data_IF_044780568219
#
_entry.id   IF_044780568219
#
_cell.length_a   1.000
_cell.length_b   1.000
_cell.length_c   1.000
_cell.angle_alpha   90.00
_cell.angle_beta   90.00
_cell.angle_gamma   90.00
#
_symmetry.space_group_name_H-M   'P 1'
#
loop_
_entity.id
_entity.type
_entity.pdbx_description
1 polymer ?
#
# COMPACT_ATOMS: atom_id res chain seq x y z
N UNK A 1 -16.19 -0.75 -19.14
CA UNK A 1 -15.77 -2.35 -18.31
C UNK A 1 -15.50 -1.93 -17.32
N UNK A 2 -15.68 -2.95 -15.94
CA UNK A 2 -14.96 -2.73 -14.56
C UNK A 2 -13.60 -2.69 -14.71
N UNK A 3 -13.06 -1.39 -13.98
CA UNK A 3 -11.62 -1.16 -13.65
C UNK A 3 -11.04 -2.11 -13.02
N UNK A 4 -9.74 -2.73 -13.65
CA UNK A 4 -8.95 -3.56 -12.53
C UNK A 4 -7.95 -2.98 -11.72
N UNK A 5 -7.62 -4.12 -10.59
CA UNK A 5 -7.24 -3.36 -9.37
C UNK A 5 -6.42 -4.39 -8.74
N UNK A 6 -5.19 -3.90 -8.56
CA UNK A 6 -4.09 -4.78 -8.21
C UNK A 6 -3.66 -4.48 -6.61
N UNK A 7 -3.54 -5.13 -5.67
CA UNK A 7 -3.26 -4.51 -4.32
C UNK A 7 -2.15 -5.54 -4.36
N UNK A 8 -0.98 -5.14 -3.55
CA UNK A 8 -0.01 -5.78 -2.93
C UNK A 8 0.11 -5.65 -1.23
N UNK A 9 0.29 -7.10 -1.03
CA UNK A 9 -0.23 -7.52 0.23
C UNK A 9 -1.84 -7.17 0.64
N UNK A 10 -2.77 -7.84 -0.44
CA UNK A 10 -4.24 -7.49 -0.56
C UNK A 10 -5.55 -8.62 -0.01
N UNK A 11 -4.36 -9.50 1.31
CA UNK A 11 -5.23 -10.71 1.63
C UNK A 11 -5.28 -10.55 2.90
N UNK A 12 -4.59 -9.72 3.47
CA UNK A 12 -4.73 -9.08 4.74
C UNK A 12 -4.75 -7.70 5.36
N UNK A 13 -4.91 -7.41 6.71
CA UNK A 13 -5.09 -6.01 7.70
C UNK A 13 -5.49 -4.94 6.30
N UNK A 14 -4.58 -3.75 6.20
CA UNK A 14 -4.80 -2.41 5.34
C UNK A 14 -4.87 -3.25 3.91
N UNK A 15 -4.28 -4.04 2.99
CA UNK A 15 -4.64 -4.76 2.35
C UNK A 15 -5.38 -4.92 1.94
N UNK A 16 -6.10 -5.92 2.95
CA UNK A 16 -7.21 -7.00 2.84
C UNK A 16 -8.84 -5.69 2.60
N UNK A 17 -8.74 -4.62 3.32
CA UNK A 17 -9.91 -4.00 3.46
C UNK A 17 -9.77 -3.23 2.54
N UNK A 18 -8.51 -2.52 1.93
CA UNK A 18 -8.43 -1.73 0.68
C UNK A 18 -9.12 -2.61 -0.85
N UNK A 19 -9.04 -4.34 -0.62
CA UNK A 19 -9.56 -5.23 -1.79
C UNK A 19 -10.68 -5.51 -1.57
N UNK A 20 -11.34 -5.38 -0.45
CA UNK A 20 -12.77 -5.59 0.01
C UNK A 20 -13.48 -4.08 -0.56
N UNK A 21 -12.98 -2.77 -0.48
CA UNK A 21 -13.94 -1.58 -1.05
C UNK A 21 -13.72 -1.27 -2.43
N UNK A 22 -12.54 -1.94 -2.95
CA UNK A 22 -12.14 -1.50 -4.50
C UNK A 22 -13.19 -2.85 -5.25
N UNK A 23 -13.49 -3.89 -4.58
CA UNK A 23 -14.47 -4.77 -4.90
C UNK A 23 -15.69 -4.21 -4.75
N UNK A 24 -16.25 -3.64 -3.31
CA UNK A 24 -17.10 -2.83 -2.97
C UNK A 24 -17.99 -1.77 -4.16
N UNK A 25 -16.50 -0.95 -4.49
CA UNK A 25 -16.70 -0.02 -5.40
C UNK A 25 -16.34 -0.62 -7.02
N UNK A 26 -17.09 -1.77 -7.26
CA UNK A 26 -16.91 -1.90 -8.66
C UNK A 26 -15.95 -2.39 -9.65
N UNK A 27 -14.63 -2.45 -9.03
CA UNK A 27 -13.37 -3.02 -9.30
C UNK A 27 -13.09 -4.40 -9.04
N UNK A 28 -12.59 -5.03 -10.59
CA UNK A 28 -12.03 -6.47 -10.39
C UNK A 28 -10.76 -6.40 -9.84
N UNK A 29 -10.52 -6.75 -8.17
CA UNK A 29 -9.87 -6.90 -7.43
C UNK A 29 -8.63 -8.81 -7.75
N UNK A 30 -7.46 -8.25 -7.88
CA UNK A 30 -6.64 -9.09 -7.92
C UNK A 30 -5.25 -8.81 -6.43
N UNK A 31 -5.65 -9.59 -5.50
CA UNK A 31 -4.70 -9.55 -4.41
C UNK A 31 -3.44 -10.01 -4.87
N UNK A 32 -2.45 -9.80 -4.31
CA UNK A 32 -1.04 -10.26 -4.28
C UNK A 32 -0.94 -10.82 -2.60
N UNK A 33 -0.05 -11.86 -2.60
CA UNK A 33 0.85 -12.33 -1.33
C UNK A 33 1.96 -13.08 -1.55
N UNK A 34 2.70 -12.85 -0.71
CA UNK A 34 4.47 -13.77 -0.61
C UNK A 34 3.78 -14.89 -0.09
N UNK A 35 3.45 -15.64 0.65
CA UNK A 35 4.13 -16.96 1.64
C UNK A 35 2.91 -17.46 2.35
N UNK A 36 1.91 -17.02 2.61
CA UNK A 36 0.99 -17.86 3.35
C UNK A 36 -0.25 -17.85 2.72
N UNK A 37 -0.12 -19.27 2.37
CA UNK A 37 -1.24 -19.96 1.18
C UNK A 37 -2.61 -19.90 1.82
N UNK A 38 -2.25 -20.56 3.14
CA UNK A 38 -3.56 -21.02 4.12
C UNK A 38 -4.43 -19.66 4.10
N UNK A 39 -3.99 -18.87 4.63
CA UNK A 39 -4.51 -17.28 4.41
C UNK A 39 -5.19 -16.74 3.23
N UNK A 40 -4.28 -16.89 2.50
CA UNK A 40 -4.54 -16.51 1.18
C UNK A 40 -5.92 -16.96 0.56
N UNK A 41 -5.88 -18.34 0.61
CA UNK A 41 -6.63 -19.34 0.14
C UNK A 41 -8.03 -19.34 1.01
N UNK A 42 -8.17 -19.04 2.23
CA UNK A 42 -9.35 -18.55 3.04
C UNK A 42 -9.99 -17.10 2.69
N UNK A 43 -8.89 -16.06 2.63
CA UNK A 43 -9.49 -15.00 2.01
C UNK A 43 -9.99 -14.96 0.57
N UNK A 44 -9.75 -16.21 -0.62
CA UNK A 44 -10.18 -16.00 -2.26
C UNK A 44 -11.72 -16.75 -1.48
N UNK A 45 -12.10 -17.51 -0.85
CA UNK A 45 -12.96 -18.31 -0.50
C UNK A 45 -13.81 -17.58 -0.03
N UNK A 46 -13.40 -16.80 1.20
CA UNK A 46 -14.60 -15.97 1.71
C UNK A 46 -14.77 -14.27 0.92
N UNK A 47 -13.85 -13.89 0.09
CA UNK A 47 -14.50 -12.70 -0.32
C UNK A 47 -14.74 -13.13 -2.26
N UNK A 48 -13.95 -14.22 -2.60
CA UNK A 48 -13.72 -14.35 -4.16
C UNK A 48 -13.15 -13.20 -5.39
N UNK A 49 -12.30 -13.11 -4.15
CA UNK A 49 -10.96 -12.15 -5.31
C UNK A 49 -10.11 -12.94 -5.18
N UNK A 50 -9.19 -13.08 -6.54
CA UNK A 50 -8.45 -13.69 -6.90
C UNK A 50 -6.93 -13.38 -6.41
N UNK A 51 -6.36 -14.10 -6.00
CA UNK A 51 -5.17 -14.25 -4.98
C UNK A 51 -3.84 -14.50 -5.95
N UNK A 52 -2.86 -14.16 -6.20
CA UNK A 52 -1.84 -14.18 -6.95
C UNK A 52 -0.26 -14.22 -6.05
N UNK A 53 0.47 -15.43 -5.83
CA UNK A 53 1.27 -15.63 -4.98
C UNK A 53 2.95 -14.79 -5.91
N UNK A 54 3.52 -13.86 -5.38
CA UNK A 54 5.23 -13.29 -5.87
C UNK A 54 5.19 -12.49 -4.69
N UNK A 55 6.50 -12.77 -4.50
CA UNK A 55 7.21 -11.41 -3.88
C UNK A 55 7.29 -10.42 -4.77
N UNK A 56 7.65 -8.79 -4.07
CA UNK A 56 7.00 -7.63 -4.88
C UNK A 56 8.75 -7.45 -4.67
N UNK A 57 9.53 -7.90 -3.60
CA UNK A 57 10.64 -7.50 -3.26
C UNK A 57 11.74 -8.06 -4.60
N UNK A 58 11.42 -8.65 -5.30
CA UNK A 58 11.96 -9.26 -6.63
C UNK A 58 11.27 -8.76 -7.75
N UNK A 59 11.98 -8.01 -8.58
CA UNK A 59 11.58 -7.23 -9.84
C UNK A 59 11.43 -8.65 -10.76
N UNK A 60 11.89 -9.95 -10.80
CA UNK A 60 11.67 -10.76 -12.01
C UNK A 60 10.27 -11.35 -11.22
N UNK A 61 10.21 -11.65 -10.25
CA UNK A 61 9.20 -12.46 -9.81
C UNK A 61 7.60 -11.27 -10.00
N UNK A 62 7.65 -10.39 -9.73
CA UNK A 62 6.96 -9.25 -9.69
C UNK A 62 6.49 -9.02 -11.61
N UNK A 63 7.42 -9.17 -12.69
CA UNK A 63 7.13 -9.41 -14.22
C UNK A 63 6.05 -10.65 -14.21
N UNK A 64 6.33 -11.34 -13.68
CA UNK A 64 6.29 -12.72 -14.06
C UNK A 64 4.50 -12.41 -13.59
N UNK A 65 4.79 -12.24 -11.88
CA UNK A 65 3.18 -12.62 -11.39
C UNK A 65 2.01 -11.40 -11.70
N UNK A 66 2.57 -10.20 -12.41
CA UNK A 66 1.56 -8.66 -13.06
C UNK A 66 1.59 -9.82 -14.54
N UNK A 67 2.11 -10.39 -15.04
CA UNK A 67 1.74 -10.46 -16.54
C UNK A 67 1.02 -11.94 -15.95
N UNK A 68 0.78 -12.70 -15.06
CA UNK A 68 -0.42 -13.70 -15.22
C UNK A 68 -1.64 -12.81 -14.64
N UNK A 69 -1.40 -11.72 -13.53
CA UNK A 69 -2.61 -11.20 -13.24
C UNK A 69 -3.33 -10.47 -14.64
N UNK A 70 -2.71 -9.99 -15.51
CA UNK A 70 -2.99 -9.22 -16.93
C UNK A 70 -3.75 -10.37 -17.70
N UNK A 71 -3.27 -11.95 -18.42
CA UNK A 71 -3.80 -13.13 -18.30
C UNK A 71 -4.33 -13.30 -18.01
N UNK A 72 -4.54 -13.24 -16.80
CA UNK A 72 -6.61 -13.92 -15.73
C UNK A 72 -7.37 -13.34 -15.78
N UNK A 73 -7.11 -11.89 -15.76
CA UNK A 73 -8.12 -11.00 -15.33
C UNK A 73 -8.48 -9.98 -16.20
N UNK A 74 -7.13 -9.21 -16.70
CA UNK A 74 -7.04 -8.17 -17.81
C UNK A 74 -5.62 -7.27 -17.19
N UNK A 75 -6.18 -5.95 -18.34
CA UNK A 75 -5.05 -5.14 -18.27
C UNK A 75 -5.34 -3.79 -16.26
N UNK A 76 -3.95 -4.28 -16.03
CA UNK A 76 -4.52 -3.29 -14.69
C UNK A 76 -4.41 -1.57 -15.06
N UNK A 77 -5.82 -1.72 -13.93
CA UNK A 77 -5.97 -0.05 -14.37
C UNK A 77 -5.52 0.67 -13.20
N UNK A 78 -5.98 0.20 -12.05
CA UNK A 78 -5.18 0.83 -10.21
C UNK A 78 -4.18 -0.36 -9.94
N UNK A 79 -3.46 0.14 -9.57
CA UNK A 79 -2.27 -0.59 -8.70
C UNK A 79 -2.15 0.23 -7.17
N UNK A 80 -2.31 -0.55 -6.65
CA UNK A 80 -1.93 -0.20 -4.79
C UNK A 80 -1.04 -0.80 -4.27
N UNK A 81 0.16 -0.03 -4.22
CA UNK A 81 1.62 -0.13 -3.11
C UNK A 81 1.21 -0.50 -1.73
N UNK A 82 0.94 -1.45 -1.56
CA UNK A 82 0.55 -1.59 0.04
C UNK A 82 1.43 -2.64 0.49
N UNK A 83 1.94 -3.84 0.01
CA UNK A 83 2.84 -4.49 0.76
C UNK A 83 3.89 -3.52 1.51
N UNK A 84 4.42 -4.41 2.41
CA UNK A 84 5.05 -3.73 4.06
C UNK A 84 5.56 -4.67 4.79
N UNK A 85 6.40 -4.54 5.79
CA UNK A 85 7.55 -4.89 6.17
C UNK A 85 8.11 -4.32 7.34
N UNK A 86 7.73 -4.63 9.04
CA UNK A 86 8.50 -4.14 9.77
C UNK A 86 9.78 -4.78 10.59
N UNK A 87 10.90 -4.64 10.81
CA UNK A 87 12.08 -4.95 11.46
C UNK A 87 12.66 -3.88 12.51
N UNK A 88 11.93 -3.36 13.63
CA UNK A 88 12.13 -2.23 14.31
C UNK A 88 13.23 -2.77 15.47
N UNK A 89 14.08 -1.64 15.17
CA UNK A 89 15.84 -2.05 16.67
C UNK A 89 16.02 -0.36 16.13
N UNK A 90 16.17 0.36 17.27
CA UNK A 90 17.37 0.78 17.30
C UNK A 90 18.68 0.73 16.08
N UNK A 91 19.57 1.78 16.03
CA UNK A 91 19.94 1.60 14.89
C UNK A 91 21.35 0.93 15.25
N UNK A 92 21.81 1.36 16.40
CA UNK A 92 23.19 0.92 16.93
C UNK A 92 22.76 -0.71 16.81
N UNK A 93 21.66 -1.35 17.23
CA UNK A 93 21.31 -2.95 17.09
C UNK A 93 20.88 -3.00 16.17
N UNK A 94 20.95 -2.52 14.54
CA UNK A 94 19.53 -3.02 13.54
C UNK A 94 20.65 -3.79 13.04
N UNK A 95 20.62 -5.02 12.02
CA UNK A 95 21.33 -5.86 12.06
C UNK A 95 21.35 -5.31 9.92
N UNK A 96 21.82 -5.36 8.65
CA UNK A 96 22.03 -5.07 8.01
C UNK A 96 20.83 -5.47 6.89
N UNK A 97 20.48 -7.21 7.55
CA UNK A 97 19.98 -7.99 6.88
C UNK A 97 18.04 -7.26 7.20
N UNK A 98 17.89 -6.64 8.30
CA UNK A 98 16.44 -6.22 9.01
C UNK A 98 16.26 -4.58 7.88
N UNK A 99 17.42 -4.03 7.39
CA UNK A 99 17.83 -2.93 6.54
C UNK A 99 17.29 -3.26 5.12
N UNK A 100 17.86 -4.03 4.67
CA UNK A 100 17.50 -4.68 3.03
C UNK A 100 16.06 -4.88 3.33
N UNK A 101 15.81 -5.89 4.13
CA UNK A 101 14.44 -6.69 3.90
C UNK A 101 13.54 -5.19 3.92
N UNK A 102 13.55 -4.43 4.72
CA UNK A 102 12.55 -2.99 5.01
C UNK A 102 12.63 -2.54 3.53
N UNK A 103 13.78 -2.14 3.06
CA UNK A 103 14.04 -0.97 2.05
C UNK A 103 13.29 -1.78 0.66
N UNK A 104 13.99 -3.33 0.56
CA UNK A 104 13.26 -4.28 -0.27
C UNK A 104 11.55 -4.21 -0.34
N UNK A 105 11.21 -4.63 0.33
CA UNK A 105 9.26 -5.05 0.51
C UNK A 105 8.86 -3.14 0.58
N UNK A 106 9.62 -2.40 1.40
CA UNK A 106 8.48 -1.19 1.74
C UNK A 106 8.94 0.14 0.57
N UNK A 107 9.36 -0.17 -0.28
CA UNK A 107 10.44 0.97 -0.90
C UNK A 107 10.84 0.27 -2.24
N UNK A 108 11.80 -0.60 -2.68
CA UNK A 108 12.10 -1.19 -3.92
C UNK A 108 10.88 -1.89 -4.64
N UNK A 109 9.89 -2.48 -3.72
CA UNK A 109 8.91 -3.40 -4.21
C UNK A 109 7.48 -2.21 -4.99
N UNK A 110 7.82 -0.74 -4.54
CA UNK A 110 6.70 0.08 -5.45
C UNK A 110 7.03 0.49 -6.93
N UNK A 111 8.31 0.22 -6.95
CA UNK A 111 9.31 0.20 -8.22
C UNK A 111 9.26 -0.97 -9.19
N UNK A 112 9.55 -2.13 -8.74
CA UNK A 112 9.09 -3.37 -8.98
C UNK A 112 7.89 -3.40 -9.76
N UNK A 113 6.90 -3.03 -8.96
CA UNK A 113 5.58 -3.45 -9.23
C UNK A 113 5.27 -2.30 -10.62
N UNK A 114 5.42 -1.19 -10.12
CA UNK A 114 4.81 0.30 -10.89
C UNK A 114 5.56 -0.40 -12.22
N UNK A 115 6.91 -0.11 -12.38
CA UNK A 115 7.69 -0.47 -14.00
C UNK A 115 6.74 -1.37 -15.02
N UNK A 116 6.64 -3.31 -13.68
CA UNK A 116 5.63 -3.82 -15.00
C UNK A 116 4.09 -3.38 -15.26
N UNK A 117 4.04 -2.68 -14.77
CA UNK A 117 2.26 -1.69 -15.31
C UNK A 117 2.55 -1.01 -15.76
N UNK A 118 3.25 0.51 -16.51
CA UNK A 118 3.40 1.54 -16.54
C UNK A 118 3.25 1.63 -17.86
N UNK A 119 3.64 0.82 -18.64
CA UNK A 119 3.81 0.76 -20.29
C UNK A 119 2.75 0.32 -20.77
N UNK A 120 1.82 -0.43 -20.18
CA UNK A 120 0.18 -0.54 -20.65
C UNK A 120 -0.64 0.28 -19.94
N UNK A 121 -0.26 1.08 -18.46
CA UNK A 121 -1.30 2.14 -18.14
C UNK A 121 -0.81 3.33 -19.47
N UNK A 122 0.41 3.68 -19.94
CA UNK A 122 0.94 4.85 -20.74
C UNK A 122 0.05 4.77 -22.30
N UNK A 123 -0.08 3.80 -22.59
CA UNK A 123 -0.31 2.90 -23.98
C UNK A 123 -2.14 3.35 -23.57
N UNK A 124 -2.52 2.78 -22.88
CA UNK A 124 -4.05 2.81 -22.84
C UNK A 124 -4.56 4.57 -22.37
N UNK A 125 -3.68 5.51 -21.97
CA UNK A 125 -4.06 6.79 -21.19
C UNK A 125 -4.35 7.08 -20.22
N UNK A 126 -4.27 5.70 -19.36
CA UNK A 126 -5.09 5.76 -18.05
C UNK A 126 -4.14 4.99 -17.24
N UNK A 127 -4.27 5.40 -15.64
CA UNK A 127 -3.86 4.59 -14.58
C UNK A 127 -4.30 5.33 -13.52
N UNK A 128 -4.36 4.88 -12.15
CA UNK A 128 -4.05 5.15 -11.15
C UNK A 128 -3.09 3.99 -9.94
N UNK A 129 -1.89 4.88 -9.47
CA UNK A 129 -1.23 4.54 -8.53
C UNK A 129 -1.28 5.05 -6.93
N UNK A 130 -1.67 4.24 -6.26
CA UNK A 130 -1.79 4.73 -4.68
C UNK A 130 -0.62 3.72 -4.18
N UNK A 131 0.21 4.63 -3.41
CA UNK A 131 1.29 3.94 -2.44
C UNK A 131 0.41 4.49 -1.32
N UNK A 132 1.03 3.13 -0.62
CA UNK A 132 0.40 3.57 0.98
C UNK A 132 1.37 3.36 2.25
N UNK A 133 1.83 4.80 2.14
CA UNK A 133 2.92 5.33 2.84
C UNK A 133 2.65 4.94 4.75
N UNK A 134 3.27 6.00 5.49
CA UNK A 134 2.77 5.62 6.87
C UNK A 134 3.10 7.50 7.53
N UNK A 135 2.33 7.46 8.38
CA UNK A 135 2.93 8.70 9.39
C UNK A 135 4.57 8.62 9.53
N UNK A 136 4.83 7.37 9.78
CA UNK A 136 6.29 7.38 10.62
C UNK A 136 7.03 7.79 9.37
N UNK A 137 6.65 7.65 7.90
CA UNK A 137 7.53 8.46 6.81
C UNK A 137 7.47 9.51 6.50
N UNK A 138 6.77 10.40 7.56
CA UNK A 138 6.26 11.84 7.46
C UNK A 138 6.75 12.59 9.25
N UNK A 139 7.03 11.79 10.12
CA UNK A 139 7.29 12.41 11.48
C UNK A 139 8.60 11.63 12.32
N UNK A 140 9.08 10.67 11.17
CA UNK A 140 10.07 9.22 11.88
C UNK A 140 9.23 8.99 13.20
N UNK A 141 10.33 7.33 13.67
CA UNK A 141 9.89 6.78 14.55
C UNK A 141 10.70 6.06 15.55
N UNK A 142 10.90 6.21 16.72
CA UNK A 142 12.30 5.59 17.36
C UNK A 142 12.09 3.86 16.69
N UNK A 143 13.47 3.59 16.44
CA UNK A 143 13.81 2.27 16.41
C UNK A 143 13.28 1.79 15.10
N UNK A 144 12.60 2.52 13.92
CA UNK A 144 12.13 2.19 12.74
C UNK A 144 12.97 3.26 11.91
N UNK A 145 14.31 3.69 11.89
CA UNK A 145 15.07 4.12 10.92
C UNK A 145 14.86 3.74 9.69
N UNK A 146 15.18 2.20 9.14
CA UNK A 146 14.87 1.46 7.82
C UNK A 146 13.37 2.24 7.69
N UNK A 147 12.28 1.71 8.19
CA UNK A 147 11.01 1.68 8.08
C UNK A 147 10.71 2.90 7.63
N UNK A 148 10.79 4.02 8.11
CA UNK A 148 10.48 5.30 8.29
C UNK A 148 11.70 5.82 7.21
N UNK A 149 12.73 5.44 6.80
CA UNK A 149 13.47 6.01 5.61
C UNK A 149 12.70 5.54 4.25
N UNK A 150 11.77 4.00 4.25
CA UNK A 150 11.79 3.58 3.16
C UNK A 150 10.36 4.30 2.82
N UNK A 151 9.56 4.20 3.81
CA UNK A 151 8.12 5.28 3.82
C UNK A 151 7.80 6.73 3.56
N UNK A 152 9.55 7.45 3.97
CA UNK A 152 9.65 8.68 3.44
C UNK A 152 9.74 8.75 1.84
N UNK A 153 11.05 7.83 1.72
CA UNK A 153 11.82 7.77 -0.04
C UNK A 153 10.68 7.50 -0.92
N UNK A 154 9.36 6.55 -0.66
CA UNK A 154 7.87 5.98 -1.07
C UNK A 154 7.09 7.38 -1.35
N UNK A 155 7.06 8.37 -0.67
CA UNK A 155 6.75 9.61 -0.27
C UNK A 155 7.28 10.86 -1.92
N UNK A 156 8.85 10.52 -2.05
CA UNK A 156 9.92 10.79 -2.66
C UNK A 156 9.35 10.51 -4.11
N UNK A 157 9.15 9.34 -4.47
CA UNK A 157 8.77 8.23 -5.62
C UNK A 157 7.85 8.65 -5.98
N UNK A 158 6.84 8.99 -5.27
CA UNK A 158 5.21 9.16 -5.55
C UNK A 158 5.09 10.68 -6.37
N UNK A 159 6.20 11.67 -5.80
CA UNK A 159 6.22 12.79 -6.25
C UNK A 159 6.69 12.87 -8.06
N UNK A 160 8.24 12.93 -7.98
CA UNK A 160 8.69 12.14 -9.24
C UNK A 160 7.80 11.24 -9.89
N UNK A 161 7.56 10.09 -9.77
CA UNK A 161 6.86 9.85 -10.35
C UNK A 161 5.27 10.02 -11.20
N UNK A 162 5.06 10.97 -10.26
CA UNK A 162 3.68 11.82 -10.96
C UNK A 162 4.08 12.63 -11.67
N UNK A 163 4.98 13.11 -11.55
CA UNK A 163 5.20 14.51 -12.49
C UNK A 163 5.83 13.62 -13.94
N UNK A 164 6.35 12.40 -14.76
CA UNK A 164 6.61 12.02 -15.33
C UNK A 164 4.85 11.38 -15.68
N UNK A 165 4.44 10.98 -15.59
CA UNK A 165 3.30 10.01 -16.11
C UNK A 165 1.86 10.91 -15.67
N UNK A 166 2.10 12.03 -15.39
CA UNK A 166 0.47 13.44 -15.66
C UNK A 166 0.11 13.45 -16.87
N UNK A 167 1.06 13.80 -17.81
CA UNK A 167 0.61 13.84 -19.56
C UNK A 167 0.27 12.30 -20.14
N UNK A 168 -0.11 11.41 -19.48
CA UNK A 168 -0.55 10.40 -19.90
C UNK A 168 -1.72 10.27 -19.05
N UNK A 169 -2.50 10.66 -18.57
CA UNK A 169 -3.79 10.59 -17.89
C UNK A 169 -3.74 9.74 -16.63
N UNK A 170 -2.65 9.57 -15.71
CA UNK A 170 -1.99 8.66 -15.17
C UNK A 170 -1.63 9.53 -13.60
N UNK A 171 -2.73 8.99 -12.77
CA UNK A 171 -1.73 9.91 -11.29
C UNK A 171 -1.29 8.95 -10.10
N UNK A 172 -0.37 9.59 -9.86
CA UNK A 172 0.42 8.53 -8.71
C UNK A 172 0.19 9.67 -7.28
N UNK A 173 -0.31 8.74 -6.52
CA UNK A 173 -0.58 9.47 -4.93
C UNK A 173 0.02 8.21 -3.60
N UNK A 174 0.26 9.04 -2.70
CA UNK A 174 0.27 8.26 -1.68
C UNK A 174 -0.85 8.64 -0.60
N UNK A 175 -1.00 7.79 0.39
CA UNK A 175 -1.88 7.99 1.55
C UNK A 175 -1.14 6.92 2.68
N UNK A 176 -0.62 8.21 4.15
CA UNK A 176 -0.40 7.91 5.09
C UNK A 176 -1.07 7.58 6.26
N UNK A 177 -1.41 6.44 6.44
CA UNK A 177 -2.00 5.95 7.63
C UNK A 177 -1.30 5.91 8.72
N UNK A 178 -2.12 6.47 9.97
CA UNK A 178 -2.04 6.73 11.24
C UNK A 178 -1.82 5.20 11.81
N UNK A 179 -1.87 5.39 12.87
CA UNK A 179 -2.41 3.94 13.84
C UNK A 179 -3.51 3.32 13.40
N UNK A 180 -3.83 2.11 12.70
CA UNK A 180 -5.00 1.51 12.08
C UNK A 180 -5.13 0.17 12.84
N UNK A 181 -6.34 -0.25 13.35
CA UNK A 181 -6.68 -0.94 13.95
C UNK A 181 -6.56 -2.40 13.09
N UNK A 182 -5.43 -3.03 12.84
CA UNK A 182 -5.32 -4.28 12.16
C UNK A 182 -4.46 -5.41 13.23
N UNK A 183 -4.29 -6.60 12.83
CA UNK A 183 -4.56 -7.60 13.90
C UNK A 183 -3.07 -7.17 14.59
N UNK A 184 -2.09 -6.61 14.13
CA UNK A 184 -0.52 -6.61 14.67
C UNK A 184 -1.03 -5.10 15.47
N UNK A 185 -1.85 -4.60 15.80
CA UNK A 185 -1.58 -2.73 16.29
C UNK A 185 -2.60 -3.35 17.41
N UNK A 186 -4.00 -4.42 17.41
CA UNK A 186 -4.67 -4.81 18.26
C UNK A 186 -3.78 -6.41 19.13
N UNK A 187 -2.80 -6.52 18.72
CA UNK A 187 -1.73 -7.20 19.75
C UNK A 187 -0.93 -6.64 20.59
N UNK A 188 -0.79 -5.20 20.29
CA UNK A 188 -0.36 -4.15 21.40
C UNK A 188 -0.79 -4.78 22.87
N UNK A 189 -0.59 -4.57 23.73
CA UNK A 189 -1.26 -4.86 25.37
C UNK A 189 -2.23 -3.36 25.73
N UNK A 190 -3.36 -3.60 25.87
CA UNK A 190 -4.19 -2.47 25.86
C UNK A 190 -4.20 -1.55 26.97
N UNK A 191 -2.79 -1.74 28.05
CA UNK A 191 -2.83 -0.60 28.79
C UNK A 191 -1.23 0.19 27.77
N UNK A 192 -0.66 0.23 26.91
CA UNK A 192 -0.16 0.32 26.16
C UNK A 192 -1.08 1.12 25.13
N UNK A 193 -1.38 0.64 24.57
CA UNK A 193 -2.75 1.28 23.51
C UNK A 193 -3.34 2.33 23.94
N UNK A 194 -4.15 2.19 25.44
CA UNK A 194 -4.58 3.11 25.96
C UNK A 194 -3.69 4.54 26.92
N UNK A 195 -2.48 4.47 27.36
CA UNK A 195 -1.34 4.81 27.50
C UNK A 195 -0.53 5.83 26.96
N UNK A 196 -0.24 5.17 25.49
CA UNK A 196 0.77 5.34 24.75
C UNK A 196 0.89 5.44 23.55
N UNK A 197 -0.91 5.10 22.91
CA UNK A 197 -0.87 5.42 21.46
C UNK A 197 -2.25 6.32 21.66
N UNK A 198 -3.60 5.53 22.16
CA UNK A 198 -4.54 6.64 21.65
C UNK A 198 -4.44 8.12 21.92
N UNK A 199 -3.87 8.51 23.31
CA UNK A 199 -3.40 10.08 23.71
C UNK A 199 -2.48 10.65 22.62
N UNK A 200 -1.89 9.97 21.73
CA UNK A 200 -1.60 10.56 20.59
C UNK A 200 -2.51 11.22 18.96
N UNK A 201 -3.53 10.22 19.42
CA UNK A 201 -4.20 10.54 18.33
C UNK A 201 -5.48 11.85 18.61
N UNK A 202 -5.56 12.79 17.82
CA UNK A 202 -6.55 14.00 18.28
C UNK A 202 -8.00 13.23 18.23
N UNK A 203 -8.12 12.36 17.27
CA UNK A 203 -9.55 12.12 17.03
C UNK A 203 -9.86 10.95 18.15
N UNK A 204 -8.91 10.67 18.74
CA UNK A 204 -9.01 9.86 20.32
C UNK A 204 -9.79 8.14 20.24
N UNK A 205 -9.10 7.98 18.74
CA UNK A 205 -9.42 6.41 18.13
C UNK A 205 -8.29 5.64 17.61
N UNK A 206 -8.33 4.69 17.28
CA UNK A 206 -7.67 4.26 15.99
C UNK A 206 -8.40 3.89 14.45
N UNK A 207 -7.51 4.41 13.26
CA UNK A 207 -8.52 4.15 12.39
C UNK A 207 -8.67 3.02 12.16
N UNK A 208 -10.00 2.77 11.77
CA UNK A 208 -10.45 1.57 10.77
C UNK A 208 -9.46 1.03 9.50
N UNK A 209 -9.41 -0.27 9.34
CA UNK A 209 -8.36 -0.33 7.99
C UNK A 209 -9.49 0.05 6.41
N UNK A 210 -10.80 -0.13 6.93
CA UNK A 210 -11.87 0.48 5.62
C UNK A 210 -11.43 2.04 5.45
N UNK A 211 -11.13 2.97 6.49
CA UNK A 211 -11.24 4.29 6.35
C UNK A 211 -9.93 4.69 5.35
N UNK A 212 -8.72 4.18 5.58
CA UNK A 212 -7.48 3.53 4.58
C UNK A 212 -8.16 3.62 3.07
N UNK A 213 -8.64 2.07 3.12
CA UNK A 213 -9.61 1.90 1.79
C UNK A 213 -10.36 2.78 1.29
N UNK A 214 -11.21 3.38 1.93
CA UNK A 214 -11.62 4.94 1.06
C UNK A 214 -10.87 5.87 0.36
N UNK A 215 -10.15 6.02 1.06
CA UNK A 215 -8.88 7.05 0.65
C UNK A 215 -8.87 6.25 -0.87
N UNK A 216 -7.97 5.00 -0.46
CA UNK A 216 -8.16 4.80 -1.78
C UNK A 216 -8.68 4.56 -2.75
N UNK A 217 -9.82 4.50 -2.80
CA UNK A 217 -11.29 4.23 -3.87
C UNK A 217 -11.35 5.84 -4.35
N UNK A 218 -11.33 6.90 -3.12
CA UNK A 218 -11.54 8.38 -3.96
C UNK A 218 -10.08 8.55 -4.94
N UNK A 219 -8.95 8.17 -4.38
CA UNK A 219 -7.96 8.19 -5.06
C UNK A 219 -7.75 7.34 -6.64
N UNK A 220 -8.51 6.45 -6.54
CA UNK A 220 -8.80 5.41 -8.07
C UNK A 220 -9.46 5.66 -8.88
N UNK A 221 -10.26 6.46 -8.48
CA UNK A 221 -12.02 7.13 -8.85
C UNK A 221 -11.23 8.40 -10.22
N UNK A 222 -12.42 7.83 -11.21
CA UNK A 222 -12.03 9.08 -12.38
C UNK A 222 -12.11 10.56 -11.69
N UNK A 223 -12.90 10.78 -10.78
CA UNK A 223 -13.24 11.87 -10.05
C UNK A 223 -11.71 12.35 -9.39
N UNK A 224 -10.72 11.29 -9.15
CA UNK A 224 -9.43 11.85 -8.90
C UNK A 224 -8.51 12.35 -9.67
N UNK A 225 -9.02 12.77 -10.87
CA UNK A 225 -7.86 12.60 -12.89
C UNK A 225 -7.33 14.06 -12.04
N UNK A 226 -7.55 15.24 -11.31
CA UNK A 226 -6.56 16.02 -11.37
C UNK A 226 -6.04 16.43 -10.06
N UNK A 227 -5.92 14.93 -9.07
CA UNK A 227 -5.10 14.61 -7.63
C UNK A 227 -3.28 13.86 -8.11
N UNK A 228 -2.76 14.42 -8.48
CA UNK A 228 -1.26 13.74 -8.67
C UNK A 228 -0.21 14.22 -7.97
N UNK A 229 0.67 13.46 -7.43
CA UNK A 229 1.97 13.74 -6.82
C UNK A 229 1.26 14.05 -5.63
N UNK A 230 0.07 14.32 -5.15
CA UNK A 230 -0.47 13.84 -3.45
C UNK A 230 -0.36 13.14 -2.24
N UNK A 231 0.05 14.11 -0.69
CA UNK A 231 0.20 12.72 -0.03
C UNK A 231 -1.17 13.00 0.98
N UNK A 232 -2.33 12.19 1.21
CA UNK A 232 -3.51 12.26 1.75
C UNK A 232 -2.59 11.54 3.07
N UNK A 233 -3.33 12.21 4.00
CA UNK A 233 -2.96 11.61 5.39
C UNK A 233 -3.90 11.61 5.86
N UNK A 234 -4.17 9.84 6.41
CA UNK A 234 -5.03 9.18 7.04
C UNK A 234 -4.78 8.58 8.80
N UNK A 235 -4.51 10.19 9.13
CA UNK A 235 -4.21 9.46 10.67
C UNK A 235 -4.59 10.20 11.99
N UNK A 236 -5.40 10.39 11.80
CA UNK A 236 -6.95 11.15 12.74
C UNK A 236 -6.25 12.37 13.53
N UNK A 237 -5.47 13.03 12.88
CA UNK A 237 -4.60 14.55 12.75
C UNK A 237 -3.65 14.03 13.84
N UNK A 238 -3.05 13.04 13.94
CA UNK A 238 -2.04 12.35 14.79
C UNK A 238 -0.36 13.18 13.99
N UNK A 239 -0.06 13.62 12.91
CA UNK A 239 0.44 14.39 12.22
C UNK A 239 -0.23 15.00 11.11
N UNK A 240 0.07 16.78 11.10
CA UNK A 240 -0.84 17.47 10.10
C UNK A 240 0.28 18.40 9.34
N UNK A 241 0.57 18.13 8.04
CA UNK A 241 1.74 18.73 6.86
C UNK A 241 1.30 20.76 6.45
#
# INVERSE_FOLDING_TARGET
MARIALVTGGTRGIGRAISLVLKEAGARVAANYAANDDAANAFKDETAIEVFKFDVGDFDACKDGISKVEADIGPIDILVNNAGITRDNPLHKMDPEHWDAVIATNLSSAFNTSRNVIDGMRERGFGRIINIGSINGQKGQFGQVNYSAAKAGLIGFTKAFALETASKGITVNAVTPGYIATEMVMAVPEEVLNTKILPLIPVGRLGEPKEVGRCVVFLASDEAGFITGSTLSANGGQYMT
#
